data_IF_931243486254
#
_entry.id   IF_931243486254
#
_cell.length_a   1.000
_cell.length_b   1.000
_cell.length_c   1.000
_cell.angle_alpha   90.00
_cell.angle_beta   90.00
_cell.angle_gamma   90.00
#
_symmetry.space_group_name_H-M   'P 1'
#
loop_
_entity.id
_entity.type
_entity.pdbx_description
1 polymer ?
#
# COMPACT_ATOMS: atom_id res chain seq x y z
N UNK A 1 -17.44 12.28 30.27
CA UNK A 1 -16.07 12.68 29.38
C UNK A 1 -16.66 12.81 27.42
N UNK A 2 -16.88 14.24 27.04
CA UNK A 2 -17.72 14.68 25.74
C UNK A 2 -16.50 14.70 24.96
N UNK A 3 -16.56 14.19 23.70
CA UNK A 3 -15.55 14.67 22.62
C UNK A 3 -15.86 16.24 21.89
N UNK A 4 -15.00 16.57 21.44
CA UNK A 4 -15.01 18.46 20.90
C UNK A 4 -15.59 18.66 19.85
N UNK A 5 -16.93 19.29 19.78
CA UNK A 5 -18.07 19.60 18.92
C UNK A 5 -17.95 20.85 18.20
N UNK A 6 -16.66 21.59 18.04
CA UNK A 6 -17.22 23.20 17.45
C UNK A 6 -16.48 23.44 16.22
N UNK A 7 -15.15 22.11 15.18
CA UNK A 7 -15.23 22.75 14.15
C UNK A 7 -15.28 21.58 13.32
N UNK A 8 -15.74 21.57 11.92
CA UNK A 8 -16.03 20.37 11.47
C UNK A 8 -15.25 19.79 11.13
N UNK A 9 -15.61 18.08 11.46
CA UNK A 9 -14.86 16.58 10.77
C UNK A 9 -15.83 16.80 9.59
N UNK A 10 -14.70 16.66 8.32
CA UNK A 10 -15.32 16.57 7.32
C UNK A 10 -15.78 14.86 7.04
N UNK A 11 -17.13 15.08 7.94
CA UNK A 11 -18.63 14.33 7.42
C UNK A 11 -17.91 13.06 6.31
N UNK A 12 -17.57 12.12 7.44
CA UNK A 12 -18.39 11.10 7.47
C UNK A 12 -19.37 10.19 8.76
N UNK A 13 -19.95 11.34 9.32
CA UNK A 13 -20.49 11.17 10.75
C UNK A 13 -19.36 10.72 11.98
N UNK A 14 -18.47 9.98 11.46
CA UNK A 14 -17.39 9.36 12.87
C UNK A 14 -16.07 9.36 12.50
N UNK A 15 -15.23 9.44 12.93
CA UNK A 15 -14.28 9.26 13.13
C UNK A 15 -13.47 7.81 12.00
N UNK A 16 -13.31 7.55 11.24
CA UNK A 16 -13.22 5.89 10.72
C UNK A 16 -11.98 5.72 10.18
N UNK A 17 -11.22 4.68 10.25
CA UNK A 17 -10.35 3.68 9.56
C UNK A 17 -10.65 3.74 8.09
N UNK A 18 -9.87 4.35 6.94
CA UNK A 18 -10.31 3.71 5.56
C UNK A 18 -9.51 3.30 4.76
N UNK A 19 -9.74 2.53 3.56
CA UNK A 19 -8.97 1.67 3.42
C UNK A 19 -8.77 1.71 1.68
N UNK A 20 -7.59 1.88 1.14
CA UNK A 20 -7.60 1.47 -0.19
C UNK A 20 -6.93 -0.12 -0.56
N UNK A 21 -7.65 -1.04 -1.62
CA UNK A 21 -7.57 -2.26 -1.78
C UNK A 21 -7.23 -2.23 -2.83
N UNK A 22 -6.08 -2.96 -3.77
CA UNK A 22 -6.22 -3.67 -4.82
C UNK A 22 -5.40 -4.84 -5.15
N UNK A 23 -5.96 -5.74 -5.83
CA UNK A 23 -5.54 -7.19 -5.97
C UNK A 23 -4.58 -7.47 -7.08
N UNK A 24 -3.24 -7.27 -7.04
CA UNK A 24 -2.05 -7.93 -8.08
C UNK A 24 -1.84 -9.09 -8.39
N UNK A 25 -1.70 -9.50 -9.64
CA UNK A 25 -0.91 -10.53 -10.11
C UNK A 25 0.20 -10.81 -10.88
N UNK A 26 0.12 -12.19 -11.41
CA UNK A 26 1.53 -12.11 -12.29
C UNK A 26 1.40 -11.13 -14.24
N UNK A 27 -0.05 -10.52 -14.35
CA UNK A 27 -0.28 -9.99 -14.86
C UNK A 27 -0.33 -8.33 -14.76
N UNK A 28 0.69 -8.30 -13.85
CA UNK A 28 0.85 -6.83 -13.27
C UNK A 28 2.41 -6.79 -13.29
N UNK A 29 2.94 -7.35 -13.47
CA UNK A 29 4.81 -7.32 -13.45
C UNK A 29 5.20 -6.44 -14.68
N UNK A 30 6.19 -5.78 -13.60
CA UNK A 30 6.94 -4.86 -14.16
C UNK A 30 5.91 -3.49 -14.58
N UNK A 31 5.10 -3.17 -14.43
CA UNK A 31 3.92 -2.17 -15.01
C UNK A 31 3.70 -1.51 -13.60
N UNK A 32 3.50 -0.55 -13.52
CA UNK A 32 3.44 0.50 -12.46
C UNK A 32 1.48 0.54 -12.05
N UNK A 33 0.74 0.05 -11.33
CA UNK A 33 -0.14 -0.09 -10.71
C UNK A 33 -0.35 0.95 -9.61
N UNK A 34 -1.25 1.64 -10.18
CA UNK A 34 -2.03 2.23 -9.01
C UNK A 34 -3.28 2.30 -8.47
N UNK A 35 -3.24 2.31 -6.87
CA UNK A 35 -4.02 1.84 -6.02
C UNK A 35 -4.93 2.74 -6.07
N UNK A 36 -4.59 3.93 -6.14
CA UNK A 36 -5.54 4.95 -5.67
C UNK A 36 -5.11 6.48 -5.27
N UNK A 37 -5.92 7.45 -4.58
CA UNK A 37 -5.45 8.37 -4.22
C UNK A 37 -5.62 8.90 -2.70
N UNK A 38 -4.65 9.27 -1.72
CA UNK A 38 -4.77 9.44 -0.39
C UNK A 38 -5.22 10.89 -0.20
N UNK A 39 -6.16 11.51 0.56
CA UNK A 39 -6.54 13.00 0.60
C UNK A 39 -5.24 13.97 1.23
N UNK A 40 -5.16 14.68 1.09
CA UNK A 40 -4.25 15.59 1.86
C UNK A 40 -4.36 15.87 3.16
N UNK A 41 -3.66 16.25 4.24
CA UNK A 41 -3.93 15.13 5.82
C UNK A 41 -3.69 14.31 6.09
N UNK A 42 -4.19 13.45 5.40
CA UNK A 42 -4.69 11.91 6.03
C UNK A 42 -2.92 11.31 6.72
N UNK A 43 -2.98 10.63 7.26
CA UNK A 43 -2.36 9.74 8.54
C UNK A 43 -2.30 8.11 7.81
N UNK A 44 -1.66 7.50 6.77
CA UNK A 44 -1.54 6.40 6.89
C UNK A 44 -0.44 5.52 8.21
N UNK A 45 -1.62 4.14 8.55
CA UNK A 45 -1.62 3.09 9.94
C UNK A 45 -0.41 2.66 9.42
N UNK A 46 0.90 2.77 9.08
CA UNK A 46 2.29 1.67 8.46
C UNK A 46 1.35 0.72 9.31
N UNK A 47 1.36 0.01 10.61
CA UNK A 47 1.25 -1.89 11.05
C UNK A 47 0.28 -1.99 10.29
N UNK A 48 -0.56 -1.69 10.01
CA UNK A 48 -2.01 -2.05 9.07
C UNK A 48 -1.88 -2.09 7.47
N UNK A 49 -0.64 -1.37 7.11
CA UNK A 49 -0.82 -1.13 5.65
C UNK A 49 0.41 -2.34 5.03
N UNK A 50 0.40 -2.54 3.72
CA UNK A 50 1.55 -3.22 3.28
C UNK A 50 0.99 -4.18 2.60
N UNK A 51 1.10 -5.38 2.34
CA UNK A 51 0.86 -6.14 1.06
C UNK A 51 0.71 -7.80 1.92
N UNK A 52 -0.73 -8.36 1.67
CA UNK A 52 -0.82 -9.83 2.07
C UNK A 52 -0.71 -10.35 0.55
N UNK A 53 0.46 -11.38 0.96
CA UNK A 53 0.73 -12.66 -0.04
C UNK A 53 -0.45 -13.49 -0.52
N UNK A 54 -1.16 -13.83 -1.11
CA UNK A 54 -2.21 -14.87 -1.49
C UNK A 54 -1.53 -16.25 -1.95
N UNK A 55 -1.14 -15.96 -3.05
CA UNK A 55 -0.38 -17.08 -3.38
C UNK A 55 1.16 -16.33 -3.93
N UNK A 56 2.33 -16.83 -3.34
CA UNK A 56 3.50 -16.68 -3.25
C UNK A 56 3.75 -16.35 -5.22
N UNK A 57 4.43 -15.67 -5.52
CA UNK A 57 5.06 -15.35 -6.60
C UNK A 57 6.58 -16.13 -6.90
N UNK A 58 5.97 -16.98 -7.90
CA UNK A 58 7.20 -18.36 -8.50
C UNK A 58 8.22 -18.45 -9.44
N UNK A 59 8.78 -16.99 -8.96
CA UNK A 59 9.29 -16.75 -9.92
C UNK A 59 11.27 -17.38 -9.56
N UNK A 60 11.87 -17.68 -10.29
CA UNK A 60 13.43 -18.62 -9.85
C UNK A 60 14.43 -17.57 -8.87
N UNK A 61 14.07 -15.88 -9.11
CA UNK A 61 15.24 -15.57 -7.74
C UNK A 61 14.38 -15.20 -6.84
N UNK A 62 13.69 -13.49 -7.57
CA UNK A 62 12.98 -13.06 -6.45
C UNK A 62 12.13 -12.32 -7.32
N UNK A 63 10.87 -12.11 -6.14
CA UNK A 63 9.76 -11.55 -6.58
C UNK A 63 9.64 -10.28 -5.67
N UNK A 64 9.89 -9.22 -5.41
CA UNK A 64 9.60 -8.13 -4.44
C UNK A 64 8.66 -7.13 -5.49
N UNK A 65 8.07 -6.25 -4.64
CA UNK A 65 6.71 -5.18 -4.16
C UNK A 65 7.40 -4.28 -3.58
N UNK A 66 7.59 -3.04 -4.46
CA UNK A 66 7.64 -1.74 -4.41
C UNK A 66 6.21 -0.78 -4.22
N UNK A 67 6.03 -0.05 -2.95
CA UNK A 67 4.96 0.51 -3.01
C UNK A 67 5.40 2.15 -2.52
N UNK A 68 4.47 3.05 -3.34
CA UNK A 68 4.88 4.69 -3.11
C UNK A 68 3.92 5.52 -3.76
N UNK A 69 4.37 6.59 -4.25
CA UNK A 69 3.97 7.63 -5.15
C UNK A 69 4.13 7.64 -6.39
N UNK A 70 3.75 8.38 -7.57
CA UNK A 70 4.44 9.04 -8.90
C UNK A 70 5.57 9.75 -8.54
N UNK A 71 5.80 10.10 -7.89
CA UNK A 71 7.18 10.94 -7.68
C UNK A 71 8.83 10.45 -7.28
N UNK A 72 8.54 9.02 -6.58
CA UNK A 72 8.95 8.39 -5.71
C UNK A 72 8.08 7.06 -5.44
N UNK A 73 8.74 5.77 -6.10
CA UNK A 73 8.10 4.51 -6.07
C UNK A 73 7.90 3.66 -5.12
N UNK A 74 8.95 3.68 -4.04
CA UNK A 74 9.40 3.14 -3.27
C UNK A 74 9.02 3.55 -2.02
N UNK A 75 8.50 4.96 -1.82
CA UNK A 75 8.63 5.86 -0.51
C UNK A 75 8.11 5.00 0.61
N UNK A 76 7.11 4.38 0.70
CA UNK A 76 6.62 3.78 1.94
C UNK A 76 7.09 2.38 1.85
N UNK A 77 7.50 1.63 0.95
CA UNK A 77 8.06 0.17 0.93
C UNK A 77 8.56 -0.12 -0.21
N UNK A 78 10.25 -0.48 -0.07
CA UNK A 78 10.80 -0.95 -0.97
C UNK A 78 11.55 -2.59 -0.87
N UNK A 79 11.44 -3.31 -2.04
CA UNK A 79 11.63 -4.58 -2.21
C UNK A 79 11.14 -5.18 -1.55
N UNK A 80 9.97 -5.20 -1.00
CA UNK A 80 8.93 -6.10 -0.09
C UNK A 80 8.99 -7.63 -0.86
N UNK A 81 9.52 -8.41 0.09
CA UNK A 81 9.18 -10.08 -0.71
C UNK A 81 7.95 -10.45 -0.67
N UNK A 82 7.56 -10.65 -1.76
CA UNK A 82 6.06 -11.57 -2.24
C UNK A 82 6.22 -13.04 -3.00
N UNK A 83 7.77 -13.11 -2.92
CA UNK A 83 7.93 -14.75 -3.22
C UNK A 83 8.35 -16.01 -1.94
N UNK A 84 8.69 -15.87 -0.59
CA UNK A 84 8.89 -16.28 0.04
C UNK A 84 7.93 -17.04 1.34
N UNK A 85 7.16 -16.52 1.32
CA UNK A 85 5.97 -17.06 1.72
C UNK A 85 4.88 -16.25 1.64
N UNK A 86 3.61 -16.45 1.94
CA UNK A 86 1.97 -16.38 1.72
C UNK A 86 1.48 -15.75 2.92
N UNK A 87 2.25 -14.40 3.35
CA UNK A 87 1.83 -13.56 4.70
C UNK A 87 1.74 -12.09 4.10
N UNK A 88 1.18 -11.43 5.44
CA UNK A 88 1.21 -10.30 5.71
C UNK A 88 2.50 -9.81 5.72
N UNK A 89 3.22 -8.79 5.03
CA UNK A 89 3.89 -8.24 5.11
C UNK A 89 3.82 -6.44 4.81
N UNK A 90 3.94 -5.68 5.96
CA UNK A 90 3.77 -4.70 6.23
C UNK A 90 4.62 -3.48 5.40
N UNK A 91 4.27 -2.44 5.46
CA UNK A 91 5.33 -1.81 4.82
C UNK A 91 6.55 -1.28 5.72
N UNK A 92 7.77 -0.85 5.01
CA UNK A 92 8.75 -1.13 6.34
C UNK A 92 9.68 0.11 5.85
N UNK A 93 9.27 1.19 5.11
CA UNK A 93 10.46 2.70 5.04
C UNK A 93 9.77 3.16 5.90
N UNK A 94 11.20 3.83 6.29
CA UNK A 94 11.40 5.08 7.83
C UNK A 94 10.89 6.39 7.61
N UNK A 95 9.98 6.72 6.57
CA UNK A 95 9.20 7.92 6.39
C UNK A 95 7.87 8.70 7.24
N UNK A 96 7.75 9.40 6.82
CA UNK A 96 6.75 10.35 7.40
C UNK A 96 5.06 9.97 6.45
N UNK A 97 3.97 9.53 7.47
CA UNK A 97 3.01 8.70 7.33
C UNK A 97 2.49 9.72 6.94
N UNK A 98 2.29 11.05 7.01
CA UNK A 98 1.53 12.32 7.18
C UNK A 98 1.47 12.33 5.83
N UNK A 99 0.31 12.26 4.80
CA UNK A 99 0.32 13.05 3.60
C UNK A 99 -0.39 14.53 3.25
N UNK A 100 0.67 15.35 2.48
CA UNK A 100 0.55 16.51 2.98
C UNK A 100 -0.33 17.20 1.69
N UNK A 101 -0.47 16.42 0.67
CA UNK A 101 -0.82 16.73 -0.76
C UNK A 101 -2.08 15.88 -1.27
N UNK A 102 -2.88 15.50 -1.76
CA UNK A 102 -3.80 14.61 -2.55
C UNK A 102 -2.81 13.81 -3.24
N UNK A 103 -2.29 12.45 -2.64
CA UNK A 103 -1.08 11.56 -3.24
C UNK A 103 -1.86 10.07 -4.11
N UNK A 104 -1.79 10.22 -5.37
CA UNK A 104 -1.93 8.97 -5.92
C UNK A 104 -0.83 7.84 -5.35
N UNK A 105 -1.23 6.89 -5.00
CA UNK A 105 -0.28 5.78 -4.36
C UNK A 105 -0.08 4.80 -5.66
N UNK A 106 1.06 4.04 -6.08
CA UNK A 106 1.25 3.41 -6.52
C UNK A 106 2.24 2.04 -6.02
N UNK A 107 1.94 0.98 -6.51
CA UNK A 107 2.72 -0.13 -6.58
C UNK A 107 3.51 -0.74 -7.69
N UNK A 108 4.75 -1.14 -7.85
CA UNK A 108 5.29 -1.94 -8.91
C UNK A 108 5.86 -3.31 -8.42
N UNK A 109 5.73 -4.35 -9.08
CA UNK A 109 5.99 -5.80 -9.31
C UNK A 109 7.43 -5.60 -10.14
N UNK A 110 8.43 -6.38 -9.27
CA UNK A 110 9.63 -6.66 -10.18
C UNK A 110 10.16 -7.92 -10.05
N UNK A 111 10.48 -8.62 -10.50
CA UNK A 111 10.96 -10.22 -10.67
C UNK A 111 12.19 -10.12 -11.18
N UNK A 112 13.00 -11.10 -10.80
CA UNK A 112 14.47 -11.36 -11.71
C UNK A 112 14.45 -13.47 -11.81
N UNK A 113 15.29 -14.02 -12.82
CA UNK A 113 15.01 -14.95 -13.07
C UNK A 113 14.09 -15.36 -14.21
N UNK A 114 13.71 -16.63 -13.95
CA UNK A 114 12.31 -17.04 -15.02
C UNK A 114 11.40 -16.40 -14.23
N UNK A 115 10.32 -16.10 -15.13
CA UNK A 115 9.45 -15.32 -14.89
C UNK A 115 8.22 -16.52 -14.36
N UNK A 116 7.71 -15.35 -13.12
CA UNK A 116 6.82 -15.96 -12.49
C UNK A 116 5.33 -16.48 -13.51
N UNK A 117 4.60 -17.66 -13.25
CA UNK A 117 3.53 -18.11 -14.19
C UNK A 117 2.37 -18.26 -13.29
N UNK A 118 2.63 -18.04 -11.25
CA UNK A 118 1.71 -18.16 -10.84
C UNK A 118 1.94 -17.05 -9.60
N UNK A 119 1.17 -16.49 -9.00
CA UNK A 119 1.53 -15.06 -8.10
C UNK A 119 -0.07 -14.24 -8.08
N UNK A 120 0.02 -14.29 -6.53
CA UNK A 120 -1.16 -13.24 -6.55
C UNK A 120 -1.44 -12.73 -4.72
N UNK A 121 -1.20 -11.03 -4.62
CA UNK A 121 -1.17 -10.54 -3.37
C UNK A 121 -2.63 -9.42 -3.68
N UNK A 122 -2.51 -9.10 -2.42
CA UNK A 122 -3.73 -7.83 -2.06
C UNK A 122 -2.99 -6.23 -1.51
N UNK A 123 -2.78 -5.45 -1.85
CA UNK A 123 -1.96 -4.39 -1.86
C UNK A 123 -3.44 -3.69 -0.75
N UNK A 124 -2.79 -3.45 0.46
CA UNK A 124 -3.83 -2.57 1.76
C UNK A 124 -3.32 -1.62 2.36
N UNK A 125 -4.12 -0.18 1.90
CA UNK A 125 -3.31 0.96 2.44
C UNK A 125 -4.77 1.87 3.35
N UNK A 126 -4.28 1.31 4.94
CA UNK A 126 -5.22 1.86 5.70
C UNK A 126 -4.54 3.16 6.09
N UNK A 127 -5.54 4.11 6.06
CA UNK A 127 -5.60 5.57 6.59
C UNK A 127 -6.31 6.32 7.78
N UNK A 128 -6.50 7.09 8.35
CA UNK A 128 -6.98 8.07 8.92
C UNK A 128 -7.11 9.69 7.98
N UNK A 129 -8.25 9.48 7.42
CA UNK A 129 -8.46 11.07 6.55
C UNK A 129 -8.40 12.59 7.51
N UNK A 130 -7.98 13.48 7.40
CA UNK A 130 -7.75 14.50 8.10
C UNK A 130 -9.58 14.94 7.81
N UNK A 131 -10.28 14.42 8.99
CA UNK A 131 -11.91 15.17 8.94
C UNK A 131 -11.97 16.35 9.70
#
# INVERSE_FOLDING_TARGET
>A
MGLNRKLPARDAGYQNVQYLRKTIGVADMAKVVKLGTIPAGALILKPQSGVQVNTVFNSATTTVLDIGSAADGDLYATDLDVKTAAAFVPLDEAVSMVVTVDTELTCTLAETGTAATAGSAVVVIAFLPNN
#
